data_IF_336276183498
#
_entry.id   IF_336276183498
#
_cell.length_a   1.000
_cell.length_b   1.000
_cell.length_c   1.000
_cell.angle_alpha   90.00
_cell.angle_beta   90.00
_cell.angle_gamma   90.00
#
_symmetry.space_group_name_H-M   'P 1'
#
loop_
_entity.id
_entity.type
_entity.pdbx_description
1 polymer ?
#
# COMPACT_ATOMS: atom_id res chain seq x y z
N UNK A 1 33.97 -4.98 23.90
CA UNK A 1 32.94 -4.76 22.90
C UNK A 1 32.86 -5.66 22.12
N UNK A 2 31.79 -6.41 21.89
CA UNK A 2 31.10 -7.63 20.97
C UNK A 2 30.39 -6.43 20.45
N UNK A 3 30.72 -6.63 18.80
CA UNK A 3 29.54 -5.58 17.98
C UNK A 3 28.93 -7.01 17.15
N UNK A 4 27.34 -6.71 17.52
CA UNK A 4 26.44 -7.72 16.83
C UNK A 4 26.88 -7.55 15.54
N UNK A 5 26.53 -8.87 14.85
CA UNK A 5 26.58 -9.14 13.24
C UNK A 5 25.50 -8.05 12.94
N UNK A 6 25.44 -7.13 11.62
CA UNK A 6 24.75 -6.49 11.08
C UNK A 6 23.76 -7.20 10.29
N UNK A 7 22.29 -6.47 10.48
CA UNK A 7 20.95 -7.61 10.55
C UNK A 7 21.42 -7.73 9.15
N UNK A 8 20.97 -9.09 9.01
CA UNK A 8 20.69 -9.45 7.59
C UNK A 8 19.65 -9.43 6.75
N UNK A 9 20.29 -8.40 5.52
CA UNK A 9 19.29 -7.74 4.90
C UNK A 9 17.86 -9.34 4.65
N UNK A 10 16.44 -8.55 4.83
CA UNK A 10 15.64 -9.53 4.37
C UNK A 10 15.52 -10.27 3.12
N UNK A 11 15.38 -11.41 2.93
CA UNK A 11 15.50 -12.33 1.46
C UNK A 11 14.48 -11.80 1.21
N UNK A 12 14.99 -11.24 -0.86
CA UNK A 12 14.15 -10.64 -1.85
C UNK A 12 13.21 -11.26 -2.09
N UNK A 13 12.95 -12.93 -1.70
CA UNK A 13 11.99 -13.49 -2.54
C UNK A 13 10.65 -13.04 -1.71
N UNK A 14 10.66 -12.57 -0.57
CA UNK A 14 8.75 -12.11 0.20
C UNK A 14 8.77 -10.83 -0.90
N UNK A 15 9.28 -10.38 -1.97
CA UNK A 15 9.35 -9.02 -2.15
C UNK A 15 8.84 -9.06 -4.02
N UNK A 16 8.95 -10.29 -4.72
CA UNK A 16 8.33 -10.56 -5.37
C UNK A 16 6.97 -10.05 -6.06
N UNK A 17 6.04 -9.80 -5.31
CA UNK A 17 4.82 -8.85 -5.55
C UNK A 17 4.59 -8.37 -4.44
N UNK A 18 5.41 -7.24 -4.43
CA UNK A 18 5.52 -6.37 -2.50
C UNK A 18 3.84 -5.32 -2.96
N UNK A 19 3.20 -5.31 -3.25
CA UNK A 19 2.58 -4.33 -3.72
C UNK A 19 1.00 -5.13 -4.16
N UNK A 20 -0.12 -4.74 -3.08
CA UNK A 20 -1.04 -5.41 -2.92
C UNK A 20 -2.38 -4.23 -3.17
N UNK A 21 -3.31 -4.81 -3.67
CA UNK A 21 -3.73 -3.78 -3.98
C UNK A 21 -5.06 -4.39 -3.29
N UNK A 22 -5.63 -3.02 -2.40
CA UNK A 22 -6.73 -3.44 -1.50
C UNK A 22 -7.95 -2.58 -1.75
N UNK A 23 -9.28 -2.99 -2.21
CA UNK A 23 -10.34 -2.24 -2.05
C UNK A 23 -11.29 -2.26 -1.15
N UNK A 24 -11.65 -1.18 -0.82
CA UNK A 24 -12.80 -1.29 0.28
C UNK A 24 -14.15 -0.61 -0.24
N UNK A 25 -15.26 -1.08 0.16
CA UNK A 25 -16.64 -0.82 -0.52
C UNK A 25 -17.27 -0.20 0.78
N UNK A 26 -17.77 0.66 0.57
CA UNK A 26 -19.15 1.61 1.43
C UNK A 26 -19.98 1.67 0.57
N UNK A 27 -21.48 1.40 1.43
CA UNK A 27 -22.54 1.92 0.74
C UNK A 27 -22.38 3.28 -0.41
N UNK A 28 -21.66 4.46 -0.06
CA UNK A 28 -21.93 5.49 -0.72
C UNK A 28 -20.71 5.45 -1.72
N UNK A 29 -19.35 5.28 -1.62
CA UNK A 29 -17.97 5.30 -1.86
C UNK A 29 -17.83 3.93 -2.16
N UNK A 30 -16.54 3.88 -2.86
CA UNK A 30 -15.27 3.27 -3.43
C UNK A 30 -14.29 3.22 -3.29
N UNK A 31 -13.04 2.85 -2.44
CA UNK A 31 -12.01 3.65 -2.23
C UNK A 31 -10.93 2.20 -2.82
N UNK A 32 -9.97 2.06 -3.66
CA UNK A 32 -8.68 1.01 -3.81
C UNK A 32 -7.35 1.74 -3.57
N UNK A 33 -6.47 1.06 -2.84
CA UNK A 33 -5.68 1.21 -2.56
C UNK A 33 -4.32 0.38 -2.68
N UNK A 34 -3.02 0.67 -3.24
CA UNK A 34 -1.81 -0.40 -3.45
C UNK A 34 -1.15 0.12 -2.11
N UNK A 35 -0.91 -0.86 -1.67
CA UNK A 35 -0.02 -1.08 -0.23
C UNK A 35 1.06 -1.65 -0.45
N UNK A 36 2.48 -1.24 -0.14
CA UNK A 36 3.43 -1.46 -0.36
C UNK A 36 3.74 -2.29 0.91
N UNK A 37 3.65 -3.82 0.78
CA UNK A 37 3.51 -4.81 2.08
C UNK A 37 4.99 -4.53 2.99
N UNK A 38 6.41 -4.45 2.29
CA UNK A 38 7.71 -4.22 3.27
C UNK A 38 7.24 -3.13 4.13
N UNK A 39 7.28 -2.23 3.43
CA UNK A 39 7.23 -0.60 4.36
C UNK A 39 6.30 -0.05 4.47
N UNK A 40 4.90 -0.56 4.45
CA UNK A 40 3.49 -0.38 4.43
C UNK A 40 2.85 1.13 4.30
N UNK A 41 4.15 1.35 3.55
CA UNK A 41 3.24 2.67 2.65
C UNK A 41 2.46 2.19 1.81
N UNK A 42 1.90 3.49 1.42
CA UNK A 42 0.22 3.32 0.30
C UNK A 42 1.02 4.34 -0.85
N UNK A 43 1.61 3.56 -2.08
CA UNK A 43 2.16 4.52 -3.10
C UNK A 43 1.09 4.90 -3.76
N UNK A 44 -0.47 4.47 -4.04
CA UNK A 44 -1.62 4.97 -4.92
C UNK A 44 -2.59 4.56 -4.02
N UNK A 45 -3.54 5.53 -4.21
CA UNK A 45 -4.68 5.80 -3.91
C UNK A 45 -5.86 6.33 -4.78
N UNK A 46 -7.05 5.75 -4.90
CA UNK A 46 -7.90 6.17 -5.91
C UNK A 46 -9.56 5.94 -5.23
N UNK A 47 -10.45 7.18 -5.01
CA UNK A 47 -11.26 7.20 -3.99
C UNK A 47 -12.39 7.61 -5.29
N UNK A 48 -13.67 7.27 -5.23
CA UNK A 48 -14.78 8.18 -5.69
C UNK A 48 -14.77 8.95 -4.47
N UNK A 49 -14.59 9.37 -3.53
CA UNK A 49 -14.83 10.56 -2.55
C UNK A 49 -14.54 12.10 -3.03
N UNK A 50 -12.81 11.71 -3.96
CA UNK A 50 -12.18 12.83 -4.33
C UNK A 50 -12.70 13.36 -4.68
N UNK A 51 -12.14 14.96 -4.85
CA UNK A 51 -13.03 16.19 -5.35
C UNK A 51 -12.92 16.06 -6.84
N UNK A 52 -11.73 15.12 -7.57
CA UNK A 52 -11.76 15.44 -8.87
C UNK A 52 -12.40 14.38 -9.37
N UNK A 53 -12.81 13.60 -8.51
CA UNK A 53 -13.57 12.07 -9.41
C UNK A 53 -14.79 12.14 -8.79
N UNK A 54 -15.67 13.04 -8.12
CA UNK A 54 -16.92 13.16 -7.70
C UNK A 54 -17.90 13.51 -8.99
N UNK A 55 -18.44 12.91 -9.59
CA UNK A 55 -19.74 13.58 -10.22
C UNK A 55 -19.77 14.82 -10.52
N UNK A 56 -19.41 15.80 -10.87
CA UNK A 56 -20.03 16.81 -10.77
C UNK A 56 -21.37 16.82 -11.85
N UNK A 57 -21.97 16.38 -11.94
CA UNK A 57 -23.73 16.37 -11.98
C UNK A 57 -24.39 17.38 -11.58
#
# INVERSE_FOLDING_TARGET
MVIPPPDRAARIVGFLKPNLLRMDFSNKFVTAQVIHTPTTTVPCSASSREKLLRSHM
#
